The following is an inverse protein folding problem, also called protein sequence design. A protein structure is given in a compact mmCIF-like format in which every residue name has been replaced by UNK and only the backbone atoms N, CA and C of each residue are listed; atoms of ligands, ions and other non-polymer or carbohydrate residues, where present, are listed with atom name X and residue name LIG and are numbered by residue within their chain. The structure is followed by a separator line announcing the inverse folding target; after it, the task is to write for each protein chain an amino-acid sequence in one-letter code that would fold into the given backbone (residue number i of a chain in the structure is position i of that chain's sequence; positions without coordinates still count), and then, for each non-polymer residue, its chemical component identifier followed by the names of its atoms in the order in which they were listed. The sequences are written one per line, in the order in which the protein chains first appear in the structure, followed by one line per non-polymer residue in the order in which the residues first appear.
data_IF_809377401979
#
_entry.id   IF_809377401979
#
_cell.length_a   1.000
_cell.length_b   1.000
_cell.length_c   1.000
_cell.angle_alpha   90.00
_cell.angle_beta   90.00
_cell.angle_gamma   90.00
#
_symmetry.space_group_name_H-M   'P 1'
#
loop_
_entity.id
_entity.type
_entity.pdbx_description
1 polymer ?
#
# COMPACT_ATOMS: atom_id res chain seq x y z
N UNK A 1 -11.26 3.33 -34.33
CA UNK A 1 -11.25 3.10 -33.02
C UNK A 1 -11.14 4.39 -31.98
N UNK A 2 -12.26 5.04 -31.35
CA UNK A 2 -12.41 5.67 -30.22
C UNK A 2 -11.43 4.87 -29.01
N UNK A 3 -11.36 6.52 -28.44
CA UNK A 3 -10.54 6.35 -26.83
C UNK A 3 -11.36 6.04 -25.54
N UNK A 4 -12.44 5.32 -25.88
CA UNK A 4 -13.19 4.70 -24.80
C UNK A 4 -12.62 3.47 -24.75
N UNK A 5 -11.96 2.53 -25.80
CA UNK A 5 -11.64 1.32 -25.60
C UNK A 5 -10.17 1.39 -24.34
N UNK A 6 -9.15 2.53 -24.51
CA UNK A 6 -8.11 2.19 -24.00
C UNK A 6 -8.51 2.57 -22.76
N UNK A 7 -9.46 3.36 -22.12
CA UNK A 7 -10.14 3.60 -21.10
C UNK A 7 -10.31 2.54 -19.77
N UNK A 8 -11.03 1.20 -20.89
CA UNK A 8 -11.26 -0.01 -20.32
C UNK A 8 -10.41 -1.09 -19.56
N UNK A 9 -9.03 -0.89 -19.59
CA UNK A 9 -7.69 -1.18 -19.41
C UNK A 9 -7.02 -0.70 -18.26
N UNK A 10 -7.50 0.35 -18.05
CA UNK A 10 -6.31 1.08 -16.21
C UNK A 10 -7.37 0.77 -15.27
N UNK A 11 -6.64 0.62 -14.29
CA UNK A 11 -6.95 0.71 -12.74
C UNK A 11 -7.86 1.71 -12.77
N UNK A 12 -8.78 1.67 -11.68
CA UNK A 12 -9.69 3.03 -11.64
C UNK A 12 -8.88 4.21 -10.92
N UNK A 13 -7.64 4.23 -10.39
CA UNK A 13 -7.30 4.87 -9.64
C UNK A 13 -5.20 5.53 -10.18
N UNK A 14 -5.06 4.51 -11.04
CA UNK A 14 -4.19 4.79 -12.23
C UNK A 14 -3.27 6.24 -13.02
N UNK A 15 -2.50 6.78 -12.46
CA UNK A 15 -2.04 7.82 -12.33
C UNK A 15 -2.02 9.02 -11.05
N UNK A 16 -2.69 8.38 -10.44
CA UNK A 16 -2.86 8.69 -8.59
C UNK A 16 -1.46 8.08 -7.68
N UNK A 17 -0.94 9.25 -7.30
CA UNK A 17 0.22 9.35 -6.44
C UNK A 17 0.09 9.85 -4.67
N UNK A 18 0.21 8.75 -3.72
CA UNK A 18 -0.60 8.63 -2.49
C UNK A 18 0.50 8.60 -1.67
N UNK A 19 0.62 9.58 -0.73
CA UNK A 19 1.82 9.37 0.30
C UNK A 19 1.11 8.40 1.76
N UNK A 20 1.34 7.32 2.38
CA UNK A 20 0.83 6.61 3.22
C UNK A 20 1.95 6.99 4.47
N UNK A 21 1.49 8.19 5.01
CA UNK A 21 1.86 8.42 6.48
C UNK A 21 1.33 7.44 7.78
N UNK A 22 0.92 7.06 7.50
CA UNK A 22 -0.27 6.35 8.78
C UNK A 22 0.53 4.84 9.21
N UNK A 23 0.08 4.51 10.42
CA UNK A 23 0.84 3.77 11.07
C UNK A 23 -0.76 2.18 11.86
N UNK A 24 -0.56 1.39 11.89
CA UNK A 24 -0.77 0.20 12.52
C UNK A 24 -2.16 -0.20 11.46
N UNK A 25 -3.53 -0.06 11.65
CA UNK A 25 -4.65 -0.50 10.83
C UNK A 25 -5.57 0.20 9.92
N UNK A 26 -5.63 0.68 10.39
CA UNK A 26 -7.21 1.72 9.70
C UNK A 26 -6.36 2.61 8.03
N UNK A 27 -5.61 3.20 8.38
CA UNK A 27 -4.80 3.99 7.50
C UNK A 27 -3.88 3.39 6.48
N UNK A 28 -3.09 2.44 6.72
CA UNK A 28 -2.14 1.51 5.84
C UNK A 28 -3.45 0.08 5.48
N UNK A 29 -5.03 -0.50 5.92
CA UNK A 29 -5.52 -0.75 5.01
C UNK A 29 -6.40 0.32 3.86
N UNK A 30 -6.30 1.60 4.15
CA UNK A 30 -7.30 2.12 3.22
C UNK A 30 -6.44 2.68 2.03
N UNK A 31 -4.86 2.74 2.42
CA UNK A 31 -4.09 3.14 1.87
C UNK A 31 -3.49 1.52 0.41
N UNK A 32 -3.87 0.27 1.35
CA UNK A 32 -4.00 -1.10 0.37
C UNK A 32 -4.99 -0.97 -0.50
N UNK A 33 -6.15 -0.14 -0.53
CA UNK A 33 -7.21 -0.56 -1.18
C UNK A 33 -6.66 0.64 -2.33
N UNK A 34 -6.18 1.66 -2.38
CA UNK A 34 -5.48 2.42 -3.10
C UNK A 34 -4.80 1.73 -4.49
N UNK A 35 -3.80 1.41 -3.58
CA UNK A 35 -2.98 0.61 -4.24
C UNK A 35 -3.18 -0.16 -4.78
N UNK A 36 -4.42 -1.48 -4.77
CA UNK A 36 -4.92 -2.54 -5.47
C UNK A 36 -5.68 -2.03 -6.58
N UNK A 37 -6.55 -0.48 -6.54
CA UNK A 37 -7.04 -0.02 -7.58
C UNK A 37 -6.06 0.72 -8.39
N UNK A 38 -4.49 0.38 -7.97
CA UNK A 38 -3.48 1.49 -9.29
C UNK A 38 -2.90 2.48 -8.93
N UNK A 39 -3.05 2.99 -7.78
CA UNK A 39 -2.77 4.05 -7.76
C UNK A 39 -0.86 4.28 -7.53
N UNK A 40 -0.30 4.79 -6.96
CA UNK A 40 1.57 4.56 -6.31
C UNK A 40 1.43 5.32 -5.39
N UNK A 41 1.50 4.26 -4.64
CA UNK A 41 1.56 4.28 -2.55
C UNK A 41 3.09 4.13 -2.56
N UNK A 42 3.35 5.55 -1.54
CA UNK A 42 4.41 5.54 -0.81
C UNK A 42 4.13 5.50 0.72
N UNK A 43 4.54 4.33 1.40
CA UNK A 43 4.80 4.16 2.57
C UNK A 43 6.03 4.62 3.07
N UNK A 44 5.93 5.40 3.99
CA UNK A 44 6.87 6.30 4.67
C UNK A 44 6.68 6.48 6.05
N UNK A 45 8.20 5.28 6.44
CA UNK A 45 8.09 5.41 7.70
C UNK A 45 8.91 5.89 8.59
N UNK A 46 9.12 5.91 9.99
CA UNK A 46 10.04 6.60 10.97
C UNK A 46 10.94 5.51 10.87
N UNK A 47 12.23 6.32 10.34
CA UNK A 47 13.62 5.66 9.79
C UNK A 47 13.97 4.56 10.82
N UNK A 48 14.29 4.47 12.29
CA UNK A 48 14.16 3.78 13.07
C UNK A 48 13.37 3.21 13.62
N UNK A 49 11.90 3.09 13.61
CA UNK A 49 11.14 2.71 14.27
C UNK A 49 10.24 1.68 13.26
N UNK A 50 10.15 2.34 12.18
CA UNK A 50 8.76 1.71 11.45
C UNK A 50 7.08 1.71 11.84
N UNK A 51 6.91 0.98 11.12
CA UNK A 51 5.18 0.84 11.38
C UNK A 51 5.29 -0.32 12.55
N UNK A 52 4.97 -0.04 13.54
CA UNK A 52 4.34 -0.97 14.51
C UNK A 52 3.99 -2.70 14.27
N UNK A 53 3.40 -2.30 12.87
CA UNK A 53 2.70 -3.17 12.30
C UNK A 53 3.75 -4.45 12.09
N UNK A 54 5.27 -3.95 11.55
CA UNK A 54 6.21 -4.61 11.32
C UNK A 54 6.33 -5.94 11.55
N UNK A 55 5.97 -5.80 13.67
CA UNK A 55 6.00 -7.01 14.29
C UNK A 55 5.19 -7.13 14.89
N UNK A 56 3.83 -7.32 14.22
CA UNK A 56 2.34 -7.51 15.19
C UNK A 56 2.33 -8.52 14.64
N UNK A 57 1.38 -9.45 15.69
CA UNK A 57 1.05 -10.66 15.69
C UNK A 57 2.10 -11.68 14.79
N UNK A 58 1.85 -12.88 14.03
CA UNK A 58 2.68 -13.56 13.98
C UNK A 58 3.35 -13.45 12.68
N UNK A 59 4.34 -14.14 12.63
CA UNK A 59 5.99 -13.39 11.82
C UNK A 59 5.94 -14.81 11.33
N UNK A 60 6.67 -14.79 10.09
CA UNK A 60 7.62 -16.16 9.47
C UNK A 60 8.37 -15.31 9.01
N UNK A 61 9.88 -16.19 9.32
CA UNK A 61 11.19 -15.93 8.81
C UNK A 61 11.81 -14.40 9.34
N UNK A 62 11.30 -14.08 10.57
CA UNK A 62 11.56 -12.77 10.90
C UNK A 62 10.75 -11.62 10.37
N UNK A 63 9.76 -11.95 9.44
CA UNK A 63 8.76 -10.49 8.71
C UNK A 63 7.03 -11.05 9.10
N UNK A 64 6.77 -9.91 9.84
CA UNK A 64 5.43 -9.75 10.45
C UNK A 64 4.84 -9.92 9.41
N UNK A 65 3.43 -11.01 9.18
CA UNK A 65 2.76 -11.14 7.78
C UNK A 65 1.54 -10.16 8.00
N UNK A 66 1.07 -9.65 9.36
CA UNK A 66 -0.23 -8.37 9.17
C UNK A 66 0.34 -7.47 8.34
N UNK A 67 2.03 -6.73 8.65
CA UNK A 67 2.46 -5.90 7.62
C UNK A 67 2.66 -6.41 5.97
N UNK A 68 3.20 -7.61 5.82
CA UNK A 68 3.06 -7.94 4.63
C UNK A 68 1.59 -7.77 3.84
N UNK A 69 0.44 -8.16 4.36
CA UNK A 69 -0.97 -7.50 3.91
C UNK A 69 -1.29 -6.67 3.62
N UNK A 70 -1.32 -5.50 5.09
CA UNK A 70 -1.96 -4.52 5.05
C UNK A 70 -0.58 -3.48 3.92
N UNK A 71 0.51 -3.89 3.54
CA UNK A 71 1.36 -2.94 3.09
C UNK A 71 1.43 -3.84 1.38
N UNK A 72 0.98 -4.71 1.16
CA UNK A 72 1.17 -4.56 -0.59
C UNK A 72 0.83 -3.85 -1.26
N UNK A 73 1.36 -3.88 -2.37
CA UNK A 73 1.15 -3.15 -3.59
C UNK A 73 1.95 -1.47 -3.27
N UNK A 74 2.52 -1.40 -2.45
CA UNK A 74 3.16 -0.15 -1.62
C UNK A 74 4.72 -0.40 -1.99
N UNK A 75 5.35 0.53 -2.02
CA UNK A 75 6.54 1.03 -1.75
C UNK A 75 6.76 1.62 -0.42
N UNK A 76 8.31 1.36 -0.18
CA UNK A 76 8.33 1.74 1.45
C UNK A 76 9.54 2.43 1.44
N UNK A 77 9.69 3.76 2.18
CA UNK A 77 11.30 4.48 2.04
C UNK A 77 10.87 4.58 4.19
#
# INVERSE_FOLDING_TARGET
MTAEAENQTRAPLNGYRVLDLSNLLAGPMTCMYLADFGADVVKVEHPVRGDEMRGWGRSKDGVGLFFKVLNRNKRTV
#
